data_IF_147603955085
#
_entry.id   IF_147603955085
#
_cell.length_a   1.000
_cell.length_b   1.000
_cell.length_c   1.000
_cell.angle_alpha   90.00
_cell.angle_beta   90.00
_cell.angle_gamma   90.00
#
_symmetry.space_group_name_H-M   'P 1'
#
loop_
_entity.id
_entity.type
_entity.pdbx_description
1 polymer ?
#
# COMPACT_ATOMS: atom_id res chain seq x y z
N UNK A 1 -1.43 9.68 33.26
CA UNK A 1 -1.92 9.73 31.96
C UNK A 1 -3.32 11.13 32.02
N UNK A 2 -4.70 10.68 33.02
CA UNK A 2 -5.18 11.11 33.62
C UNK A 2 -5.01 12.58 34.30
N UNK A 3 -3.59 12.89 34.90
CA UNK A 3 -3.03 14.39 35.48
C UNK A 3 -2.42 15.26 34.12
N UNK A 4 -2.14 14.52 33.32
CA UNK A 4 -2.00 15.31 31.51
C UNK A 4 -3.41 15.67 30.98
N UNK A 5 -3.75 15.01 30.59
CA UNK A 5 -5.14 14.67 29.99
C UNK A 5 -5.98 13.91 30.32
N UNK A 6 -7.34 14.58 30.81
CA UNK A 6 -8.33 13.69 31.58
C UNK A 6 -9.01 12.88 30.16
N UNK A 7 -8.98 11.65 30.42
CA UNK A 7 -9.57 10.57 28.92
C UNK A 7 -9.96 9.28 29.48
N UNK A 8 -10.64 8.51 29.16
CA UNK A 8 -10.87 7.05 29.27
C UNK A 8 -9.41 6.39 28.67
N UNK A 9 -8.44 6.41 29.35
CA UNK A 9 -7.10 5.69 28.89
C UNK A 9 -7.09 4.30 28.18
N UNK A 10 -8.04 3.64 29.80
CA UNK A 10 -8.38 2.17 29.76
C UNK A 10 -8.97 1.89 28.52
N UNK A 11 -9.45 2.39 28.50
CA UNK A 11 -10.83 2.09 26.95
C UNK A 11 -10.04 2.18 26.07
N UNK A 12 -9.28 3.00 25.58
CA UNK A 12 -8.78 3.37 24.63
C UNK A 12 -7.52 2.54 24.49
N UNK A 13 -6.75 2.21 25.57
CA UNK A 13 -5.35 1.49 25.25
C UNK A 13 -6.08 -0.09 24.98
N UNK A 14 -7.00 -0.80 25.67
CA UNK A 14 -7.58 -1.68 25.28
C UNK A 14 -8.05 -2.72 23.93
N UNK A 15 -8.68 -1.22 23.61
CA UNK A 15 -9.37 -1.25 22.19
C UNK A 15 -8.07 -1.52 21.44
N UNK A 16 -6.64 -0.98 21.01
CA UNK A 16 -6.11 -0.37 20.72
C UNK A 16 -5.11 -1.82 20.95
N UNK A 17 -5.01 -2.54 22.13
CA UNK A 17 -4.20 -3.74 21.98
C UNK A 17 -4.95 -5.37 21.33
N UNK A 18 -6.35 -4.86 21.56
CA UNK A 18 -7.35 -6.07 21.30
C UNK A 18 -7.67 -5.73 20.36
N UNK A 19 -7.94 -4.50 19.78
CA UNK A 19 -8.52 -4.39 18.34
C UNK A 19 -7.78 -4.74 17.25
N UNK A 20 -8.10 -5.54 16.11
CA UNK A 20 -7.28 -5.83 14.94
C UNK A 20 -7.68 -4.87 13.68
N UNK A 21 -8.42 -3.60 14.29
CA UNK A 21 -9.14 -2.50 13.15
C UNK A 21 -7.55 -1.78 12.75
N UNK A 22 -7.84 -1.42 11.72
CA UNK A 22 -7.00 -0.03 11.35
C UNK A 22 -6.35 1.14 11.87
N UNK A 23 -5.66 1.68 12.34
CA UNK A 23 -5.33 2.72 12.77
C UNK A 23 -5.94 4.39 12.57
N UNK A 24 -6.43 4.55 11.40
CA UNK A 24 -6.99 5.04 10.83
C UNK A 24 -7.45 6.21 11.26
N UNK A 25 -8.78 6.45 12.20
CA UNK A 25 -9.54 6.69 13.11
C UNK A 25 -8.70 7.97 13.58
N UNK A 26 -7.40 7.99 13.84
CA UNK A 26 -6.50 9.35 14.84
C UNK A 26 -6.17 9.96 13.35
N UNK A 27 -5.90 9.93 12.73
CA UNK A 27 -5.98 11.14 11.59
C UNK A 27 -6.89 12.00 11.24
N UNK A 28 -8.02 11.33 11.32
CA UNK A 28 -9.54 11.95 11.39
C UNK A 28 -10.12 12.70 12.47
N UNK A 29 -9.41 12.49 13.04
CA UNK A 29 -10.13 13.26 14.78
C UNK A 29 -8.97 14.66 14.97
N UNK A 30 -8.06 14.40 13.73
CA UNK A 30 -7.25 15.53 13.56
C UNK A 30 -7.20 16.32 12.78
N UNK A 31 -8.13 16.42 11.88
CA UNK A 31 -8.79 17.54 10.89
C UNK A 31 -8.14 16.46 9.29
N UNK A 32 -7.62 15.84 8.97
CA UNK A 32 -7.25 15.05 7.84
C UNK A 32 -8.27 13.75 7.60
N UNK A 33 -7.83 13.99 6.07
CA UNK A 33 -8.54 11.93 5.69
C UNK A 33 -7.71 11.75 4.77
N UNK A 34 -7.84 10.25 5.39
CA UNK A 34 -6.78 9.36 4.37
C UNK A 34 -7.44 9.00 3.32
N UNK A 35 -7.23 9.33 2.10
CA UNK A 35 -7.91 9.06 0.84
C UNK A 35 -6.62 8.20 -0.40
N UNK A 36 -7.15 7.84 -1.17
CA UNK A 36 -6.72 7.16 -1.99
C UNK A 36 -6.59 7.34 -3.64
N UNK A 37 -5.62 7.94 -4.57
CA UNK A 37 -5.91 8.26 -6.18
C UNK A 37 -4.62 7.35 -6.74
N UNK A 38 -4.75 7.98 -7.82
CA UNK A 38 -3.77 6.62 -9.20
C UNK A 38 -2.37 7.46 -9.18
N UNK A 39 -2.27 8.56 -8.49
CA UNK A 39 -1.44 9.32 -8.72
C UNK A 39 0.03 8.94 -7.39
N UNK A 40 1.26 8.42 -7.04
CA UNK A 40 1.78 8.43 -6.03
C UNK A 40 2.00 10.12 -5.22
N UNK A 41 1.97 10.30 -3.98
CA UNK A 41 2.26 11.30 -3.61
C UNK A 41 3.93 11.87 -3.44
N UNK A 42 4.37 13.15 -3.56
CA UNK A 42 5.83 13.51 -3.34
C UNK A 42 6.54 12.58 -2.45
N UNK A 43 6.29 12.21 -1.29
CA UNK A 43 6.98 11.25 -0.66
C UNK A 43 6.68 9.77 -0.90
N UNK A 44 5.98 9.26 -1.89
CA UNK A 44 6.01 7.88 -2.14
C UNK A 44 6.88 7.84 -2.99
N UNK A 45 7.05 8.71 -4.30
CA UNK A 45 7.40 8.89 -5.22
C UNK A 45 9.56 9.28 -4.52
N UNK A 46 9.58 9.82 -3.04
CA UNK A 46 11.12 9.94 -2.63
C UNK A 46 11.32 8.73 -2.81
N UNK A 47 10.48 7.76 -1.61
CA UNK A 47 10.09 6.28 -1.07
C UNK A 47 10.90 5.06 -1.92
N UNK A 48 10.25 5.04 -3.40
CA UNK A 48 10.43 4.44 -4.43
C UNK A 48 11.50 5.27 -5.13
N UNK A 49 12.17 5.60 -5.17
CA UNK A 49 13.49 6.73 -6.02
C UNK A 49 14.52 6.15 -5.09
N UNK A 50 14.22 6.12 -3.59
CA UNK A 50 15.23 6.07 -2.52
C UNK A 50 15.25 4.27 -2.24
N UNK A 51 14.36 3.49 -2.61
CA UNK A 51 14.23 2.27 -2.67
C UNK A 51 14.83 1.34 -3.36
N UNK A 52 14.48 2.28 -4.94
CA UNK A 52 14.61 1.81 -6.52
C UNK A 52 13.11 0.12 -5.89
N UNK A 53 11.82 0.81 -5.36
CA UNK A 53 11.08 -0.22 -5.71
C UNK A 53 10.19 0.28 -6.07
N UNK A 54 9.02 -0.41 -6.52
CA UNK A 54 7.99 -0.12 -7.17
C UNK A 54 6.51 -0.07 -5.77
N UNK A 55 6.36 0.24 -4.81
CA UNK A 55 5.75 0.45 -3.70
C UNK A 55 4.10 0.24 -4.70
N UNK A 56 3.59 -0.88 -4.46
CA UNK A 56 2.31 -1.18 -4.88
C UNK A 56 0.72 -1.55 -3.60
N UNK A 57 1.64 -1.28 -2.19
CA UNK A 57 1.18 -2.10 -1.38
C UNK A 57 -0.43 -1.64 -1.14
N UNK A 58 -1.24 -0.39 -1.48
CA UNK A 58 -2.16 -0.49 -1.42
C UNK A 58 -3.38 -0.93 -2.92
N UNK A 59 -2.53 -1.48 -3.58
CA UNK A 59 -2.92 -1.50 -4.72
C UNK A 59 -3.00 -3.62 -5.33
N UNK A 60 -1.96 -4.17 -5.53
CA UNK A 60 -1.78 -5.54 -5.46
C UNK A 60 -1.66 -6.19 -4.21
N UNK A 61 -0.90 -5.42 -3.00
CA UNK A 61 -0.58 -5.58 -2.17
C UNK A 61 0.78 -6.12 -1.35
N UNK A 62 1.82 -5.76 -2.68
CA UNK A 62 3.03 -5.93 -2.88
C UNK A 62 3.97 -4.36 -3.01
N UNK A 63 5.33 -4.79 -2.62
CA UNK A 63 6.31 -4.09 -2.91
C UNK A 63 7.46 -4.65 -3.98
N UNK A 64 7.79 -4.55 -4.83
CA UNK A 64 8.72 -4.98 -5.85
C UNK A 64 9.93 -4.01 -6.36
N UNK A 65 11.41 -4.72 -6.26
CA UNK A 65 12.58 -4.45 -6.26
C UNK A 65 12.80 -3.95 -7.44
N UNK A 66 13.48 -3.11 -8.04
CA UNK A 66 14.27 -2.57 -9.47
C UNK A 66 14.79 -4.11 -10.32
N UNK A 67 15.38 -5.29 -9.46
CA UNK A 67 15.19 -6.27 -9.96
C UNK A 67 14.10 -6.97 -9.60
N UNK A 68 13.16 -6.84 -9.61
CA UNK A 68 12.02 -7.65 -9.69
C UNK A 68 11.67 -8.28 -7.99
N UNK A 69 12.74 -8.50 -7.33
CA UNK A 69 12.48 -8.87 -6.01
C UNK A 69 11.53 -8.78 -4.90
N UNK A 70 10.72 -9.08 -4.69
CA UNK A 70 9.59 -8.98 -3.94
C UNK A 70 9.98 -8.88 -2.68
N UNK A 71 9.77 -7.84 -1.64
CA UNK A 71 10.13 -7.30 -0.30
C UNK A 71 8.96 -7.73 0.41
N UNK A 72 7.92 -6.87 -0.14
CA UNK A 72 6.97 -6.63 1.32
C UNK A 72 5.54 -7.34 0.49
N UNK A 73 4.59 -8.38 1.61
CA UNK A 73 2.82 -8.83 1.01
C UNK A 73 2.68 -8.67 1.71
N UNK A 74 1.62 -7.90 1.70
CA UNK A 74 0.53 -7.28 2.48
C UNK A 74 -0.80 -8.64 3.03
N UNK A 75 -1.17 -9.19 4.02
CA UNK A 75 -1.21 -10.50 4.86
C UNK A 75 -2.68 -9.91 4.02
N UNK A 76 -3.75 -10.96 3.73
CA UNK A 76 -4.56 -11.10 2.63
C UNK A 76 -5.14 -10.03 1.76
N UNK A 77 -4.31 -9.58 1.38
CA UNK A 77 -4.07 -8.80 0.14
C UNK A 77 -4.06 -9.47 -1.06
N UNK A 78 -4.45 -9.19 -2.01
CA UNK A 78 -4.87 -9.67 -3.47
C UNK A 78 -3.21 -10.26 -4.04
N UNK A 79 -2.31 -10.29 -4.06
CA UNK A 79 -1.10 -10.74 -4.63
C UNK A 79 -0.85 -12.12 -3.19
N UNK A 80 -1.29 -11.54 -1.71
CA UNK A 80 -0.85 -13.00 -0.87
C UNK A 80 -2.23 -13.75 -1.37
N UNK A 81 -3.63 -13.84 -1.67
CA UNK A 81 -4.55 -14.29 -1.97
C UNK A 81 -4.13 -15.14 -3.37
N UNK A 82 -3.47 -14.41 -4.03
CA UNK A 82 -2.86 -15.18 -4.95
C UNK A 82 -1.36 -16.14 -5.05
N UNK A 83 -1.26 -16.31 -4.23
CA UNK A 83 0.05 -17.08 -3.59
C UNK A 83 1.34 -16.53 -3.71
N UNK A 84 1.45 -15.52 -3.69
CA UNK A 84 2.72 -14.41 -4.00
C UNK A 84 3.20 -14.57 -2.33
N UNK A 85 4.80 -14.38 -2.30
CA UNK A 85 5.42 -14.52 -0.68
C UNK A 85 6.55 -13.43 -0.74
N UNK A 86 6.61 -12.87 -0.31
CA UNK A 86 8.26 -12.46 -0.22
C UNK A 86 9.70 -13.30 -0.03
N UNK A 87 10.38 -12.95 -1.08
CA UNK A 87 11.58 -13.90 -1.21
C UNK A 87 11.39 -14.36 -2.92
N UNK A 88 10.34 -14.27 -3.21
CA UNK A 88 9.98 -14.58 -4.54
C UNK A 88 10.48 -13.30 -5.67
N UNK A 89 10.51 -13.74 -6.74
CA UNK A 89 11.12 -12.69 -7.78
C UNK A 89 10.22 -12.41 -9.23
N UNK A 90 9.82 -11.34 -9.29
CA UNK A 90 9.42 -11.14 -10.37
C UNK A 90 9.91 -11.41 -11.46
N UNK A 91 9.87 -12.27 -12.52
CA UNK A 91 10.51 -12.46 -13.77
C UNK A 91 9.92 -11.07 -14.79
N UNK A 92 8.45 -11.78 -15.21
CA UNK A 92 8.15 -10.81 -16.56
C UNK A 92 6.04 -10.33 -16.08
N UNK A 93 5.72 -9.47 -16.48
CA UNK A 93 4.37 -9.19 -16.61
C UNK A 93 3.86 -9.09 -17.44
N UNK A 94 3.06 -9.82 -17.75
CA UNK A 94 2.08 -10.17 -19.13
C UNK A 94 2.50 -10.37 -20.14
N UNK A 95 3.54 -11.22 -20.01
CA UNK A 95 4.41 -12.09 -20.60
C UNK A 95 5.82 -11.48 -21.48
N UNK A 96 6.40 -9.97 -21.11
CA UNK A 96 7.06 -9.04 -21.11
C UNK A 96 7.99 -8.85 -20.08
N UNK A 97 9.46 -8.63 -20.25
CA UNK A 97 10.58 -8.76 -19.15
C UNK A 97 9.80 -8.18 -17.69
N UNK A 98 10.24 -8.44 -16.90
CA UNK A 98 9.49 -6.92 -15.50
C UNK A 98 10.74 -5.74 -15.09
N UNK A 99 9.34 -4.88 -15.67
CA UNK A 99 9.71 -3.70 -15.45
C UNK A 99 8.62 -2.48 -14.12
N UNK A 100 9.14 -2.01 -13.47
CA UNK A 100 8.51 -1.28 -12.58
C UNK A 100 6.73 -0.67 -13.56
N UNK A 101 7.12 -0.04 -14.20
CA UNK A 101 6.42 0.77 -15.33
C UNK A 101 5.44 -0.32 -15.91
N UNK A 102 5.44 -1.02 -16.90
CA UNK A 102 4.99 -2.28 -16.84
C UNK A 102 4.13 -2.96 -16.49
N UNK A 103 4.51 -3.06 -14.71
CA UNK A 103 3.82 -3.54 -13.79
C UNK A 103 2.39 -2.48 -13.56
N UNK A 104 2.96 -0.94 -13.05
CA UNK A 104 1.82 -0.41 -13.12
C UNK A 104 1.11 0.09 -14.28
N UNK A 105 1.40 -0.16 -15.17
CA UNK A 105 0.35 0.03 -16.72
C UNK A 105 -0.52 -1.51 -16.91
N UNK A 106 -0.04 -2.45 -16.29
CA UNK A 106 -0.69 -3.74 -16.26
C UNK A 106 -1.99 -3.83 -15.04
N UNK A 107 -1.16 -3.25 -14.06
CA UNK A 107 -2.91 -2.59 -12.82
C UNK A 107 -3.50 -1.95 -13.90
N UNK A 108 -3.18 -0.98 -13.90
CA UNK A 108 -3.88 0.31 -14.97
C UNK A 108 -4.76 -0.27 -15.73
N UNK A 109 -4.48 -1.40 -16.82
CA UNK A 109 -5.01 -1.95 -18.19
C UNK A 109 -5.75 -3.11 -17.28
N UNK A 110 -5.48 -3.34 -16.28
CA UNK A 110 -6.36 -4.18 -15.61
C UNK A 110 -7.93 -3.83 -14.87
N UNK A 111 -7.49 -2.43 -14.37
CA UNK A 111 -9.16 -1.54 -13.93
C UNK A 111 -9.89 -1.19 -15.47
N UNK A 112 -9.16 -0.71 -16.29
CA UNK A 112 -10.13 -0.77 -17.74
C UNK A 112 -10.87 -1.56 -18.18
N UNK A 113 -10.58 -2.93 -18.30
CA UNK A 113 -11.00 -3.73 -18.81
C UNK A 113 -9.94 -5.48 -18.11
N UNK A 114 -11.64 -5.58 -17.39
CA UNK A 114 -11.63 -6.53 -16.33
C UNK A 114 -11.28 -7.88 -16.77
N UNK A 115 -11.62 -8.55 -17.96
CA UNK A 115 -11.18 -9.64 -18.98
C UNK A 115 -9.46 -9.47 -18.96
N UNK A 116 -8.68 -8.42 -18.39
CA UNK A 116 -7.12 -8.65 -18.65
C UNK A 116 -6.52 -8.56 -16.88
N UNK A 117 -6.28 -10.09 -16.80
CA UNK A 117 -5.68 -10.24 -15.29
C UNK A 117 -4.19 -9.54 -15.09
N UNK A 118 -3.50 -9.51 -14.10
CA UNK A 118 -2.11 -8.93 -13.73
C UNK A 118 -1.33 -10.28 -13.68
N UNK A 119 -0.87 -10.42 -14.94
CA UNK A 119 -0.32 -12.05 -15.02
C UNK A 119 1.21 -11.72 -14.39
N UNK A 120 1.41 -12.46 -13.09
CA UNK A 120 3.64 -12.57 -13.42
C UNK A 120 4.05 -13.84 -13.37
N UNK A 121 4.82 -13.50 -14.31
CA UNK A 121 5.93 -14.98 -14.18
C UNK A 121 7.15 -15.08 -12.30
N UNK A 122 6.63 -15.73 -12.01
CA UNK A 122 7.58 -15.63 -10.96
C UNK A 122 8.41 -16.57 -10.74
N UNK A 123 9.82 -16.31 -10.10
CA UNK A 123 10.58 -17.47 -9.65
C UNK A 123 10.54 -17.19 -8.23
N UNK A 124 10.22 -18.89 -7.79
CA UNK A 124 10.55 -19.08 -6.25
C UNK A 124 11.74 -20.04 -6.23
N UNK A 125 12.85 -19.80 -5.45
CA UNK A 125 14.11 -20.46 -5.57
C UNK A 125 14.71 -21.09 -6.80
N UNK A 126 14.51 -22.52 -7.57
CA UNK A 126 14.80 -23.05 -8.78
C UNK A 126 13.51 -23.18 -9.85
N UNK A 127 12.01 -22.51 -8.80
CA UNK A 127 11.32 -22.92 -9.74
C UNK A 127 10.51 -21.88 -10.85
N UNK A 128 9.51 -22.08 -11.91
CA UNK A 128 8.98 -20.54 -12.42
C UNK A 128 7.63 -21.22 -12.32
N UNK A 129 6.93 -20.26 -11.87
CA UNK A 129 5.59 -20.04 -12.34
C UNK A 129 4.53 -18.91 -12.39
N UNK A 130 3.41 -19.10 -13.20
CA UNK A 130 3.03 -17.95 -13.79
C UNK A 130 1.70 -17.60 -12.70
N UNK A 131 1.61 -16.68 -11.91
CA UNK A 131 0.25 -16.36 -11.06
C UNK A 131 -0.06 -15.65 -11.87
N UNK A 132 -1.49 -15.33 -11.90
CA UNK A 132 -2.77 -14.68 -11.61
C UNK A 132 -3.70 -13.98 -10.90
N UNK A 133 -3.57 -13.15 -10.49
CA UNK A 133 -3.43 -11.72 -9.90
C UNK A 133 -5.18 -11.11 -10.52
N UNK A 134 -6.07 -11.56 -9.62
CA UNK A 134 -8.20 -10.90 -9.94
C UNK A 134 -7.68 -9.39 -8.89
N UNK A 135 -7.49 -8.71 -9.84
CA UNK A 135 -7.48 -6.94 -9.22
C UNK A 135 -7.67 -6.18 -10.32
N UNK A 136 -8.70 -5.49 -9.83
CA UNK A 136 -8.93 -4.67 -10.89
C UNK A 136 -9.57 -2.83 -10.43
N UNK A 137 -8.79 -3.07 -9.53
CA UNK A 137 -9.35 -1.45 -8.58
C UNK A 137 -8.58 -0.53 -8.99
N UNK A 138 -7.38 -0.63 -9.46
CA UNK A 138 -6.20 0.66 -10.31
C UNK A 138 -5.16 0.37 -9.28
N UNK A 139 -4.90 1.66 -9.83
CA UNK A 139 -3.41 2.15 -8.46
C UNK A 139 -4.06 3.08 -7.60
N UNK A 140 -3.59 2.46 -6.25
CA UNK A 140 -3.89 3.00 -5.14
C UNK A 140 -3.09 3.61 -4.62
N UNK A 141 -2.83 4.96 -4.43
CA UNK A 141 -1.57 5.59 -3.37
C UNK A 141 -2.13 6.68 -2.26
N UNK A 142 -1.86 6.00 -1.09
CA UNK A 142 -2.18 7.11 -0.35
C UNK A 142 -2.57 8.34 -0.30
N UNK A 143 -3.37 9.16 0.33
CA UNK A 143 -3.06 11.14 0.62
C UNK A 143 -3.98 11.32 0.91
N UNK A 144 -3.40 12.34 2.01
CA UNK A 144 -3.82 12.96 3.53
C UNK A 144 -4.25 14.07 3.09
N UNK A 145 -5.57 14.30 3.06
CA UNK A 145 -6.71 15.47 2.35
C UNK A 145 -7.06 16.08 3.54
N UNK A 146 -6.80 17.64 3.69
CA UNK A 146 -7.30 17.98 5.08
C UNK A 146 -9.19 18.28 5.30
N UNK A 147 -9.37 17.81 5.92
CA UNK A 147 -10.93 18.31 6.40
C UNK A 147 -10.91 19.47 7.24
N UNK A 148 -11.49 20.84 6.25
CA UNK A 148 -11.94 21.92 7.03
C UNK A 148 -13.07 22.19 8.18
N UNK A 149 -13.55 21.28 8.21
CA UNK A 149 -14.57 20.94 8.98
C UNK A 149 -14.28 20.55 10.11
N UNK A 150 -12.96 20.68 10.50
CA UNK A 150 -12.57 19.56 11.47
C UNK A 150 -11.17 21.05 12.27
N UNK A 151 -10.53 21.23 13.19
CA UNK A 151 -9.43 21.92 13.73
C UNK A 151 -8.48 20.54 13.20
N UNK A 152 -7.02 22.08 12.53
CA UNK A 152 -5.88 21.24 12.49
C UNK A 152 -4.84 20.90 13.46
N UNK A 153 -5.15 20.18 14.02
CA UNK A 153 -4.17 19.50 15.28
C UNK A 153 -3.09 19.01 14.80
N UNK A 154 -2.61 18.40 13.75
CA UNK A 154 -1.76 17.38 13.07
C UNK A 154 -0.73 18.47 12.72
N UNK A 155 -1.09 19.26 11.73
CA UNK A 155 -0.25 20.60 11.26
C UNK A 155 0.52 21.45 12.42
N UNK A 156 -0.44 21.06 13.68
CA UNK A 156 0.58 22.06 14.60
C UNK A 156 1.03 21.05 15.35
N UNK A 157 0.85 19.82 15.28
CA UNK A 157 2.21 18.92 16.27
C UNK A 157 3.34 18.83 15.31
N UNK A 158 3.10 18.47 14.26
CA UNK A 158 4.38 18.73 13.14
C UNK A 158 5.40 19.97 12.54
N UNK A 159 4.90 21.00 13.50
CA UNK A 159 5.64 22.06 13.23
C UNK A 159 6.62 22.28 13.98
N UNK A 160 8.13 22.41 12.85
CA UNK A 160 9.16 21.86 14.16
C UNK A 160 9.12 23.15 14.69
N UNK A 161 9.98 23.11 16.43
CA UNK A 161 10.01 23.91 17.45
C UNK A 161 11.46 24.16 16.97
#
# INVERSE_FOLDING_TARGET
>A
LNDIQPFDWASYLSTRLDGHGPLIGSVEAHGWKLTYTDKPSAAVKAIEARRHSADLTYSLGLSVGKDGSIGDVLWDGPAFKAGISPAMTVIAVNGHDYDADALKDAVTASAKDKSLPVELLVKNFDQYQTIRIDYHDGLKYPHLVRDTSKPDTLSTLLKAR
#
